data_IF_111227944500
#
_entry.id   IF_111227944500
#
_cell.length_a   1.000
_cell.length_b   1.000
_cell.length_c   1.000
_cell.angle_alpha   90.00
_cell.angle_beta   90.00
_cell.angle_gamma   90.00
#
_symmetry.space_group_name_H-M   'P 1'
#
loop_
_entity.id
_entity.type
_entity.pdbx_description
1 polymer ?
#
# COMPACT_ATOMS: atom_id res chain seq x y z
N UNK A 1 -6.35 13.74 18.47
CA UNK A 1 -6.78 14.68 17.34
C UNK A 1 -6.69 14.38 15.75
N UNK A 2 -4.94 14.30 15.74
CA UNK A 2 -4.84 13.90 14.11
C UNK A 2 -5.44 12.93 13.66
N UNK A 3 -5.26 11.51 14.10
CA UNK A 3 -6.00 10.83 13.33
C UNK A 3 -7.47 11.12 13.01
N UNK A 4 -8.36 11.89 13.62
CA UNK A 4 -9.56 12.24 12.79
C UNK A 4 -9.27 13.48 11.01
N UNK A 5 -8.81 14.46 11.73
CA UNK A 5 -8.32 15.22 10.42
C UNK A 5 -7.74 13.93 9.52
N UNK A 6 -6.66 12.86 9.29
CA UNK A 6 -5.92 11.77 8.59
C UNK A 6 -6.87 11.56 8.17
N UNK A 7 -7.95 11.20 8.56
CA UNK A 7 -9.33 9.74 7.97
C UNK A 7 -9.92 11.24 6.90
N UNK A 8 -10.34 12.07 7.33
CA UNK A 8 -10.95 13.26 6.43
C UNK A 8 -10.24 13.04 4.54
N UNK A 9 -8.98 13.76 5.49
CA UNK A 9 -7.67 14.04 4.39
C UNK A 9 -8.13 12.69 3.63
N UNK A 10 -7.66 11.62 3.71
CA UNK A 10 -7.46 9.94 3.46
C UNK A 10 -9.15 9.94 2.46
N UNK A 11 -10.10 10.19 2.75
CA UNK A 11 -11.64 10.24 2.17
C UNK A 11 -11.44 10.97 0.98
N UNK A 12 -11.30 12.20 1.50
CA UNK A 12 -10.99 13.54 0.43
C UNK A 12 -10.39 13.41 -0.92
N UNK A 13 -8.76 13.30 -0.69
CA UNK A 13 -8.09 13.21 -1.38
C UNK A 13 -7.94 11.86 -2.39
N UNK A 14 -9.03 10.68 -1.72
CA UNK A 14 -8.80 9.25 -2.26
C UNK A 14 -10.01 9.44 -3.01
N UNK A 15 -11.34 9.92 -2.73
CA UNK A 15 -12.49 10.43 -3.70
C UNK A 15 -11.91 10.86 -4.67
N UNK A 16 -11.46 12.40 -4.31
CA UNK A 16 -10.62 12.89 -5.62
C UNK A 16 -10.35 12.08 -6.56
N UNK A 17 -8.89 11.22 -6.24
CA UNK A 17 -8.54 10.45 -7.09
C UNK A 17 -9.05 9.53 -8.10
N UNK A 18 -9.80 8.65 -7.61
CA UNK A 18 -10.83 7.75 -7.72
C UNK A 18 -11.93 8.60 -8.96
N UNK A 19 -12.05 9.90 -8.80
CA UNK A 19 -12.85 10.88 -9.50
C UNK A 19 -12.17 11.10 -10.74
N UNK A 20 -10.89 11.05 -10.73
CA UNK A 20 -10.00 11.74 -12.00
C UNK A 20 -9.45 11.03 -12.72
N UNK A 21 -9.17 9.48 -11.51
CA UNK A 21 -8.40 8.58 -12.33
C UNK A 21 -8.97 6.90 -12.81
N UNK A 22 -10.43 7.50 -13.04
CA UNK A 22 -11.55 6.02 -13.20
C UNK A 22 -11.08 5.61 -14.35
N UNK A 23 -11.04 6.71 -15.54
CA UNK A 23 -11.06 6.22 -16.69
C UNK A 23 -9.68 5.56 -17.46
N UNK A 24 -8.29 5.86 -16.85
CA UNK A 24 -6.94 5.19 -16.89
C UNK A 24 -7.58 4.27 -15.86
N UNK A 25 -8.05 4.04 -15.02
CA UNK A 25 -8.37 2.71 -14.38
C UNK A 25 -8.67 1.61 -14.90
N UNK A 26 -10.29 2.45 -15.85
CA UNK A 26 -10.90 1.32 -16.76
C UNK A 26 -9.72 0.97 -17.71
N UNK A 27 -9.47 1.85 -17.96
CA UNK A 27 -8.25 1.49 -19.36
C UNK A 27 -7.47 0.14 -18.98
N UNK A 28 -6.59 0.28 -17.89
CA UNK A 28 -5.85 -0.44 -17.42
C UNK A 28 -6.62 -1.83 -16.80
N UNK A 29 -7.76 -1.48 -16.54
CA UNK A 29 -8.14 -3.55 -16.35
C UNK A 29 -8.53 -3.89 -17.60
N UNK A 30 -9.14 -2.90 -18.56
CA UNK A 30 -8.86 -3.65 -19.77
C UNK A 30 -7.91 -4.18 -20.49
N UNK A 31 -6.94 -3.52 -20.71
CA UNK A 31 -5.51 -4.00 -21.17
C UNK A 31 -4.66 -5.27 -19.83
N UNK A 32 -4.88 -5.14 -18.54
CA UNK A 32 -4.86 -6.36 -18.01
C UNK A 32 -5.68 -7.81 -18.20
N UNK A 33 -6.72 -7.56 -18.87
CA UNK A 33 -7.95 -8.41 -19.42
C UNK A 33 -7.41 -8.91 -20.87
N UNK A 34 -6.72 -8.42 -21.47
CA UNK A 34 -6.35 -8.44 -22.48
C UNK A 34 -5.03 -9.30 -22.50
N UNK A 35 -4.03 -8.76 -22.18
CA UNK A 35 -3.18 -9.34 -21.25
C UNK A 35 -2.76 -10.98 -21.08
N UNK A 36 -3.61 -10.72 -20.01
CA UNK A 36 -3.73 -12.26 -19.61
C UNK A 36 -5.20 -12.72 -19.22
N UNK A 37 -5.44 -14.11 -19.59
CA UNK A 37 -7.09 -14.33 -18.92
C UNK A 37 -7.01 -14.22 -17.42
N UNK A 38 -8.64 -13.97 -17.14
CA UNK A 38 -8.72 -13.96 -15.55
C UNK A 38 -9.39 -12.10 -15.29
N UNK A 39 -9.47 -11.58 -13.65
CA UNK A 39 -9.72 -10.90 -13.61
C UNK A 39 -8.85 -10.00 -13.48
N UNK A 40 -9.20 -8.48 -13.59
CA UNK A 40 -7.83 -7.42 -13.53
C UNK A 40 -7.47 -7.29 -12.30
N UNK A 41 -8.56 -7.16 -11.54
CA UNK A 41 -8.28 -7.20 -9.84
C UNK A 41 -7.94 -8.49 -9.22
N UNK A 42 -6.91 -7.74 -8.79
CA UNK A 42 -5.85 -9.22 -7.89
C UNK A 42 -6.47 -8.83 -6.33
N UNK A 43 -7.05 -9.44 -5.43
CA UNK A 43 -7.23 -9.21 -4.09
C UNK A 43 -6.44 -10.52 -2.80
N UNK A 44 -6.14 -9.85 -2.11
CA UNK A 44 -5.02 -10.78 -1.50
C UNK A 44 -5.96 -10.10 -0.09
N UNK A 45 -5.32 -11.05 1.14
CA UNK A 45 -5.61 -10.86 2.28
C UNK A 45 -4.37 -10.62 3.48
N UNK A 46 -4.47 -9.15 3.93
CA UNK A 46 -3.25 -8.72 4.62
C UNK A 46 -3.53 -8.35 5.62
N UNK A 47 -2.81 -7.98 7.05
CA UNK A 47 -2.69 -8.20 8.33
C UNK A 47 -3.17 -6.32 8.03
N UNK A 48 -3.87 -5.56 8.55
CA UNK A 48 -4.45 -3.91 8.83
C UNK A 48 -4.13 -3.77 10.30
N UNK A 49 -5.11 -2.75 10.97
CA UNK A 49 -5.03 -2.14 11.85
C UNK A 49 -5.58 -3.42 12.86
N UNK A 50 -5.31 -2.69 14.23
CA UNK A 50 -5.56 -3.44 15.06
C UNK A 50 -5.39 -5.50 14.87
N UNK A 51 -4.36 -5.34 14.26
CA UNK A 51 -4.11 -6.58 13.51
C UNK A 51 -5.32 -7.95 12.98
N UNK A 52 -6.38 -7.12 12.57
CA UNK A 52 -7.21 -7.52 12.30
C UNK A 52 -6.97 -7.58 10.55
N UNK A 53 -7.03 -9.45 10.15
CA UNK A 53 -7.15 -9.00 8.48
C UNK A 53 -8.36 -8.50 7.52
N UNK A 54 -7.72 -8.09 6.90
CA UNK A 54 -8.47 -7.20 5.55
C UNK A 54 -8.47 -7.84 3.55
N UNK A 55 -9.04 -7.60 3.45
CA UNK A 55 -8.60 -7.68 1.84
C UNK A 55 -8.18 -6.25 1.04
N UNK A 56 -7.01 -6.52 0.45
CA UNK A 56 -6.18 -5.13 -0.24
C UNK A 56 -6.50 -5.51 -1.49
N UNK A 57 -6.47 -4.66 -2.42
CA UNK A 57 -7.06 -4.92 -3.96
C UNK A 57 -5.75 -4.21 -4.71
N UNK A 58 -5.54 -4.70 -6.03
CA UNK A 58 -4.57 -4.37 -6.80
C UNK A 58 -4.99 -4.99 -8.01
N UNK A 59 -4.11 -4.19 -9.12
CA UNK A 59 -4.61 -4.39 -10.47
C UNK A 59 -3.35 -5.85 -10.71
N UNK A 60 -3.92 -6.74 -11.31
CA UNK A 60 -3.45 -8.09 -11.85
C UNK A 60 -1.89 -8.13 -12.80
N UNK A 61 -1.05 -8.10 -11.88
CA UNK A 61 0.29 -7.93 -12.72
C UNK A 61 1.27 -9.24 -12.97
N UNK A 62 0.60 -10.36 -12.65
CA UNK A 62 1.34 -11.82 -13.16
C UNK A 62 0.22 -12.25 -13.25
N UNK A 63 0.76 -13.51 -14.40
CA UNK A 63 -0.25 -14.92 -14.72
C UNK A 63 -1.02 -15.19 -13.83
N UNK A 64 -2.52 -15.79 -14.38
CA UNK A 64 -2.93 -16.56 -12.92
C UNK A 64 -2.46 -17.53 -12.96
N UNK A 65 -1.56 -18.21 -11.59
CA UNK A 65 -1.56 -19.70 -11.25
C UNK A 65 0.18 -19.67 -11.46
N UNK A 66 0.62 -18.66 -11.75
CA UNK A 66 2.26 -18.83 -12.36
C UNK A 66 2.89 -17.45 -11.73
N UNK A 67 3.94 -17.61 -10.98
CA UNK A 67 5.01 -16.77 -10.86
C UNK A 67 5.91 -16.08 -11.68
N UNK A 68 5.18 -15.89 -13.02
CA UNK A 68 5.37 -14.54 -14.05
C UNK A 68 4.63 -13.59 -14.57
N UNK A 69 5.64 -12.62 -14.39
CA UNK A 69 4.80 -11.25 -14.65
C UNK A 69 4.13 -11.10 -16.18
N UNK A 70 3.04 -10.64 -16.28
CA UNK A 70 2.33 -10.27 -17.75
C UNK A 70 2.63 -9.07 -18.09
N UNK A 71 2.85 -8.83 -19.54
CA UNK A 71 3.31 -7.71 -20.41
C UNK A 71 3.20 -6.27 -19.80
N UNK A 72 1.83 -6.00 -19.66
CA UNK A 72 0.98 -5.13 -18.99
C UNK A 72 1.71 -4.82 -17.51
N UNK A 73 1.85 -6.20 -16.87
CA UNK A 73 2.18 -5.72 -15.07
C UNK A 73 3.54 -5.73 -15.16
N UNK A 74 4.54 -5.43 -16.35
CA UNK A 74 6.02 -5.05 -15.82
C UNK A 74 5.38 -3.21 -16.38
N UNK A 75 4.67 -3.12 -17.52
CA UNK A 75 4.91 -1.33 -17.08
C UNK A 75 3.60 -1.00 -15.85
N UNK A 76 2.96 -1.91 -15.38
CA UNK A 76 2.37 -1.45 -14.23
C UNK A 76 2.79 -1.51 -12.63
N UNK A 77 3.85 -1.90 -12.68
CA UNK A 77 4.71 -2.29 -11.55
C UNK A 77 5.58 -1.38 -10.95
N UNK A 78 5.72 -0.57 -9.28
CA UNK A 78 6.00 0.24 -9.10
C UNK A 78 5.08 1.08 -8.26
N UNK A 79 3.82 1.44 -9.01
CA UNK A 79 2.98 2.00 -8.39
C UNK A 79 1.35 1.94 -9.36
N UNK A 80 1.42 2.17 -10.48
CA UNK A 80 0.07 1.92 -11.39
C UNK A 80 -0.84 1.21 -10.75
N UNK A 81 -0.01 -0.34 -10.49
CA UNK A 81 -1.07 -1.40 -9.97
C UNK A 81 -1.40 -1.60 -8.79
N UNK A 82 -1.07 -0.33 -7.48
CA UNK A 82 -1.61 -0.12 -6.32
C UNK A 82 -3.06 1.00 -6.32
N UNK A 83 -3.05 1.43 -7.31
CA UNK A 83 -4.50 2.49 -7.52
C UNK A 83 -5.28 1.60 -7.23
N UNK A 84 -6.00 0.45 -6.97
CA UNK A 84 -7.49 0.29 -6.89
C UNK A 84 -7.28 0.01 -5.12
N UNK A 85 -6.11 0.48 -4.28
CA UNK A 85 -6.09 0.32 -2.84
C UNK A 85 -6.71 1.97 -2.60
N UNK A 86 -6.71 2.98 -3.41
CA UNK A 86 -7.69 4.03 -3.23
C UNK A 86 -8.86 3.86 -3.06
N UNK A 87 -9.61 2.51 -2.87
CA UNK A 87 -11.17 2.40 -3.04
C UNK A 87 -10.84 1.63 -0.91
N UNK A 88 -9.75 0.79 -0.73
CA UNK A 88 -9.66 -0.02 0.38
C UNK A 88 -9.82 1.41 1.20
N UNK A 89 -8.75 2.62 0.79
CA UNK A 89 -8.55 3.69 1.99
C UNK A 89 -9.87 4.56 2.33
N UNK A 90 -10.69 4.52 0.72
CA UNK A 90 -12.45 5.12 1.48
C UNK A 90 -13.10 4.01 2.00
N UNK A 91 -12.88 2.53 1.99
CA UNK A 91 -13.51 1.91 2.76
C UNK A 91 -13.12 1.47 4.39
N UNK A 92 -11.71 2.52 4.67
CA UNK A 92 -11.31 2.41 5.88
C UNK A 92 -10.46 1.64 6.26
N UNK A 93 -10.18 0.77 5.22
CA UNK A 93 -8.91 -0.62 5.77
C UNK A 93 -8.11 0.02 5.75
N UNK A 94 -7.58 0.61 4.63
CA UNK A 94 -6.65 1.43 4.49
C UNK A 94 -6.35 3.35 4.97
N UNK A 95 -5.24 3.77 4.43
CA UNK A 95 -4.81 5.10 4.82
C UNK A 95 -3.80 5.71 3.73
N UNK A 96 -3.84 6.45 3.27
CA UNK A 96 -2.73 6.96 1.77
C UNK A 96 -1.48 6.66 2.51
N UNK A 97 -0.99 7.17 3.74
CA UNK A 97 0.47 6.99 4.19
C UNK A 97 0.05 6.09 5.29
N UNK A 98 0.74 5.12 5.73
CA UNK A 98 1.13 4.67 6.62
C UNK A 98 1.74 3.00 6.64
N UNK A 99 1.89 2.35 7.95
CA UNK A 99 2.92 1.18 8.21
C UNK A 99 2.38 0.23 6.51
N UNK A 100 3.42 -0.42 6.08
CA UNK A 100 3.04 -1.38 5.17
C UNK A 100 2.07 -2.41 5.37
N UNK A 101 1.20 -2.66 4.91
CA UNK A 101 0.27 -4.32 5.30
C UNK A 101 0.96 -5.42 5.01
N UNK A 102 1.31 -6.01 5.74
CA UNK A 102 1.70 -7.35 5.95
C UNK A 102 0.75 -8.39 5.80
N UNK A 103 1.49 -9.60 5.18
CA UNK A 103 0.83 -11.17 4.97
C UNK A 103 0.70 -11.78 6.46
N UNK A 104 -0.59 -12.33 6.20
CA UNK A 104 -0.48 -12.48 7.62
C UNK A 104 0.21 -13.78 7.71
N UNK A 105 1.25 -14.09 8.87
CA UNK A 105 2.54 -14.98 8.96
C UNK A 105 3.72 -14.59 8.53
N UNK A 106 3.68 -13.71 7.65
CA UNK A 106 4.92 -12.81 7.46
C UNK A 106 5.47 -11.55 8.13
N UNK A 107 6.48 -11.01 8.17
CA UNK A 107 7.85 -11.91 8.80
C UNK A 107 7.51 -13.10 9.57
N UNK A 108 6.59 -12.89 10.35
CA UNK A 108 6.59 -14.33 11.54
C UNK A 108 4.96 -13.75 11.99
N UNK A 109 4.78 -15.23 12.81
CA UNK A 109 3.13 -14.92 13.04
C UNK A 109 3.07 -14.01 14.40
N UNK A 110 1.94 -13.48 13.90
CA UNK A 110 1.36 -12.69 15.46
C UNK A 110 1.78 -12.75 16.28
N UNK A 111 1.55 -14.11 16.67
CA UNK A 111 1.94 -14.14 18.11
C UNK A 111 3.60 -14.20 18.67
N UNK A 112 4.57 -14.23 17.65
CA UNK A 112 5.74 -13.80 17.85
C UNK A 112 6.48 -12.37 17.71
N UNK A 113 5.62 -11.21 17.56
CA UNK A 113 5.50 -9.80 17.49
C UNK A 113 5.73 -9.74 19.43
N UNK A 114 6.74 -8.82 19.38
CA UNK A 114 6.75 -8.52 21.02
C UNK A 114 5.47 -7.36 20.85
N UNK A 115 5.03 -6.81 22.16
CA UNK A 115 4.17 -5.51 22.29
C UNK A 115 4.57 -4.50 21.87
N UNK A 116 6.11 -3.80 21.79
CA UNK A 116 6.43 -2.87 20.80
C UNK A 116 6.14 -2.80 19.43
N UNK A 117 6.39 -4.22 19.08
CA UNK A 117 6.39 -4.50 17.38
C UNK A 117 4.88 -3.81 17.27
N UNK A 118 3.94 -4.92 17.82
CA UNK A 118 2.62 -4.50 17.94
C UNK A 118 1.96 -3.40 17.58
N UNK A 119 3.00 -2.19 18.07
CA UNK A 119 2.25 -0.58 18.05
C UNK A 119 2.40 -0.61 16.40
N UNK A 120 3.08 -1.19 15.59
CA UNK A 120 2.46 -0.31 14.13
C UNK A 120 1.32 -1.05 13.50
N UNK A 121 0.24 -1.94 14.10
CA UNK A 121 -0.80 -2.04 14.03
C UNK A 121 -1.73 -1.37 14.64
N UNK A 122 -1.25 -0.47 15.17
CA UNK A 122 -2.43 0.45 16.05
C UNK A 122 -3.01 1.74 15.20
N UNK A 123 -2.29 1.97 14.10
CA UNK A 123 -2.61 2.36 12.92
C UNK A 123 -3.29 2.00 11.57
N UNK A 124 -3.63 2.67 10.47
CA UNK A 124 -4.41 2.00 9.61
C UNK A 124 -2.63 1.39 8.76
N UNK A 125 -3.21 0.77 7.97
CA UNK A 125 -1.87 0.31 6.94
C UNK A 125 -2.04 1.63 5.64
N UNK A 126 -0.91 1.77 4.92
CA UNK A 126 -0.35 2.77 3.90
C UNK A 126 -0.43 2.30 2.81
N UNK A 127 -0.89 3.05 1.55
CA UNK A 127 -0.67 2.71 0.24
C UNK A 127 1.31 3.18 0.01
N UNK A 128 1.54 4.08 0.78
CA UNK A 128 2.95 4.43 0.91
C UNK A 128 3.14 4.40 2.65
N UNK A 129 4.51 5.00 3.20
CA UNK A 129 4.98 4.88 4.61
C UNK A 129 6.14 5.17 5.01
N UNK A 130 6.52 5.30 6.16
CA UNK A 130 7.95 5.54 6.45
C UNK A 130 8.68 4.93 6.13
N UNK A 131 8.78 3.47 5.96
CA UNK A 131 9.47 2.82 5.87
C UNK A 131 9.73 2.27 4.25
N UNK A 132 8.94 2.33 3.33
CA UNK A 132 8.88 2.14 2.06
C UNK A 132 9.59 3.70 1.27
N UNK A 133 9.61 4.59 2.27
CA UNK A 133 10.52 5.77 1.14
C UNK A 133 11.84 5.70 1.66
N UNK A 134 12.28 5.31 3.02
CA UNK A 134 13.99 5.42 3.46
C UNK A 134 14.11 3.73 3.39
N UNK A 135 14.19 3.05 2.19
CA UNK A 135 14.66 1.96 2.53
C UNK A 135 14.09 0.63 1.56
N UNK A 136 12.66 0.87 1.36
CA UNK A 136 11.81 -0.53 0.77
C UNK A 136 12.70 -1.95 0.96
N UNK A 137 12.82 -2.46 0.25
CA UNK A 137 13.67 -4.23 -0.02
C UNK A 137 15.18 -4.26 0.17
N UNK A 138 15.77 -3.03 0.44
CA UNK A 138 17.05 -3.29 0.72
C UNK A 138 17.13 -3.24 2.52
N UNK A 139 16.05 -2.69 2.95
CA UNK A 139 16.35 -2.87 4.70
C UNK A 139 16.02 -4.08 5.30
N UNK A 140 16.26 -5.14 6.29
CA UNK A 140 15.94 -5.77 7.03
C UNK A 140 14.41 -5.72 7.39
N UNK A 141 13.98 -7.09 7.47
CA UNK A 141 12.47 -7.34 8.22
C UNK A 141 12.36 -6.16 9.43
N UNK A 142 13.34 -6.98 10.60
CA UNK A 142 13.47 -5.96 11.79
C UNK A 142 13.22 -4.42 11.93
N UNK A 143 14.27 -3.79 10.77
CA UNK A 143 14.37 -2.69 10.31
C UNK A 143 13.31 -1.97 10.24
N UNK A 144 12.40 -3.03 9.30
CA UNK A 144 10.80 -2.28 8.62
C UNK A 144 10.30 -1.95 9.83
N UNK A 145 9.98 -2.99 10.36
CA UNK A 145 9.14 -2.69 11.64
C UNK A 145 9.33 -2.16 12.45
N UNK A 146 10.71 -1.09 12.95
CA UNK A 146 11.01 -0.60 13.59
C UNK A 146 10.75 0.65 13.03
N UNK A 147 10.59 1.25 11.93
CA UNK A 147 10.43 2.38 11.14
C UNK A 147 8.89 2.39 10.71
N UNK A 148 8.00 1.40 11.24
CA UNK A 148 6.70 1.21 11.16
C UNK A 148 5.78 1.83 12.43
N UNK A 149 6.79 1.33 13.73
CA UNK A 149 6.30 1.39 14.89
C UNK A 149 6.94 3.01 15.16
N UNK A 150 7.91 3.17 14.83
CA UNK A 150 8.23 4.71 15.00
C UNK A 150 7.22 5.61 14.25
N UNK A 151 6.78 5.54 13.11
CA UNK A 151 5.19 6.27 12.15
C UNK A 151 4.23 5.97 13.10
N UNK A 152 3.94 4.71 13.67
CA UNK A 152 2.97 4.69 14.25
C UNK A 152 2.64 5.95 15.40
N UNK A 153 4.05 5.72 16.29
CA UNK A 153 4.35 6.83 17.61
C UNK A 153 4.25 8.25 17.05
N UNK A 154 4.60 8.93 16.03
CA UNK A 154 5.27 9.98 15.24
C UNK A 154 4.01 10.92 14.79
N UNK A 155 3.24 10.04 14.25
CA UNK A 155 2.25 10.15 13.24
C UNK A 155 1.86 11.65 13.25
N UNK A 156 1.49 12.61 12.19
CA UNK A 156 1.55 13.59 12.28
C UNK A 156 1.61 14.49 10.28
N UNK A 157 0.90 15.43 10.39
CA UNK A 157 0.52 16.05 9.45
C UNK A 157 1.96 16.13 8.22
N UNK A 158 2.50 16.96 9.08
CA UNK A 158 4.19 17.14 8.73
C UNK A 158 4.87 16.40 7.84
N UNK A 159 4.59 14.85 8.79
CA UNK A 159 5.34 14.08 8.79
C UNK A 159 4.54 12.81 7.34
N UNK A 160 3.26 13.01 7.14
CA UNK A 160 2.62 12.08 5.98
C UNK A 160 2.89 13.37 5.10
N UNK A 161 2.87 14.30 5.03
CA UNK A 161 2.65 15.17 3.67
C UNK A 161 4.64 14.56 3.06
N UNK A 162 5.58 15.00 3.97
CA UNK A 162 6.84 14.94 4.00
C UNK A 162 7.09 13.34 3.59
N UNK A 163 6.48 12.41 3.14
CA UNK A 163 6.28 10.50 2.72
C UNK A 163 5.76 10.73 1.80
N UNK A 164 4.89 11.79 1.56
CA UNK A 164 3.81 11.81 0.24
C UNK A 164 5.23 12.45 -0.91
N UNK A 165 5.70 13.64 -0.39
CA UNK A 165 6.46 14.22 -1.18
C UNK A 165 7.43 12.88 -1.85
N UNK A 166 8.48 12.63 -0.65
CA UNK A 166 9.05 11.21 -0.91
C UNK A 166 8.84 10.88 -1.95
N UNK A 167 7.42 10.02 -1.72
CA UNK A 167 7.14 9.10 -2.85
C UNK A 167 7.07 9.84 -3.80
N UNK A 168 6.46 10.36 -4.26
CA UNK A 168 6.65 10.96 -5.94
C UNK A 168 7.82 11.56 -6.14
N UNK A 169 8.91 11.74 -5.68
CA UNK A 169 10.26 12.01 -6.32
C UNK A 169 10.79 10.35 -6.40
N UNK A 170 10.58 9.67 -5.45
CA UNK A 170 11.00 7.61 -6.18
C UNK A 170 10.02 7.30 -6.98
N UNK A 171 8.70 7.56 -7.57
CA UNK A 171 8.11 7.11 -8.79
C UNK A 171 8.65 7.79 -9.66
N UNK A 172 8.99 9.29 -9.52
CA UNK A 172 9.47 9.63 -10.74
C UNK A 172 11.15 9.37 -11.01
N UNK A 173 11.92 8.85 -10.10
CA UNK A 173 13.03 8.85 -10.33
C UNK A 173 13.29 7.44 -10.82
N UNK A 174 12.43 6.13 -10.95
CA UNK A 174 11.77 5.48 -11.79
C UNK A 174 12.97 4.09 -10.66
N UNK A 175 13.18 4.63 -9.22
CA UNK A 175 14.22 3.84 -8.60
C UNK A 175 13.15 2.72 -7.99
N UNK A 176 11.76 2.12 -8.61
CA UNK A 176 10.94 1.52 -7.67
C UNK A 176 11.11 0.43 -8.55
N UNK A 177 11.80 -0.22 -10.04
CA UNK A 177 11.95 -1.29 -10.12
C UNK A 177 13.06 -2.46 -10.07
N UNK A 178 13.97 -1.87 -9.25
CA UNK A 178 15.07 -3.01 -8.31
C UNK A 178 14.02 -3.55 -7.03
#
# INVERSE_FOLDING_TARGET
MYSTVKRALDIVISLSLLLVLWLPMLIIAVLVRIDSPGKAIFAQTRVGKDAKPFTMHKFRTMYQGEQRVTRVGTLLRGFADELPQLWDVLRGEMSLVGPRPVLPGEPMPLGEFTPEQMKMFSVRPGITGWAQVNGRRAVPWNERIDMNVWYAEHMSLALDIKILAMTVRTVLSGKDNE
#
